data_IF_548688875410
#
_entry.id   IF_548688875410
#
_cell.length_a   1.000
_cell.length_b   1.000
_cell.length_c   1.000
_cell.angle_alpha   90.00
_cell.angle_beta   90.00
_cell.angle_gamma   90.00
#
_symmetry.space_group_name_H-M   'P 1'
#
loop_
_entity.id
_entity.type
_entity.pdbx_description
1 polymer ?
#
# COMPACT_ATOMS: atom_id res chain seq x y z
N UNK A 1 -4.77 -25.47 -6.48
CA UNK A 1 -3.49 -25.25 -7.18
C UNK A 1 -2.60 -25.97 -6.22
N UNK A 2 -1.62 -26.56 -7.11
CA UNK A 2 -0.42 -27.19 -6.60
C UNK A 2 0.43 -26.64 -5.41
N UNK A 3 0.70 -27.04 -4.66
CA UNK A 3 1.47 -26.41 -3.62
C UNK A 3 2.92 -26.12 -4.24
N UNK A 4 3.35 -26.11 -5.06
CA UNK A 4 4.79 -25.69 -5.71
C UNK A 4 4.39 -24.26 -6.35
N UNK A 5 3.15 -24.20 -7.07
CA UNK A 5 3.36 -22.68 -7.96
C UNK A 5 2.92 -21.31 -6.91
N UNK A 6 2.08 -21.92 -5.34
CA UNK A 6 2.47 -20.53 -4.56
C UNK A 6 3.66 -20.68 -3.55
N UNK A 7 4.22 -21.89 -3.45
CA UNK A 7 5.73 -21.87 -3.16
C UNK A 7 6.50 -20.66 -4.00
N UNK A 8 6.59 -20.99 -5.18
CA UNK A 8 7.03 -20.17 -6.40
C UNK A 8 6.99 -18.46 -6.17
N UNK A 9 5.32 -18.70 -6.39
CA UNK A 9 4.86 -17.08 -6.33
C UNK A 9 5.34 -15.96 -5.24
N UNK A 10 5.78 -17.08 -3.76
CA UNK A 10 6.16 -16.52 -2.59
C UNK A 10 7.54 -15.95 -2.60
N UNK A 11 8.45 -17.03 -3.85
CA UNK A 11 9.98 -16.77 -3.61
C UNK A 11 10.10 -15.62 -4.70
N UNK A 12 9.48 -15.28 -5.44
CA UNK A 12 9.26 -13.95 -6.71
C UNK A 12 8.76 -13.16 -5.50
N UNK A 13 7.95 -13.21 -4.78
CA UNK A 13 7.70 -11.80 -4.55
C UNK A 13 8.65 -11.09 -3.23
N UNK A 14 9.20 -12.31 -2.59
CA UNK A 14 10.16 -12.00 -1.77
C UNK A 14 11.77 -11.79 -2.01
N UNK A 15 11.78 -12.27 -3.64
CA UNK A 15 12.85 -11.74 -4.15
C UNK A 15 13.11 -9.88 -4.86
N UNK A 16 11.60 -9.57 -5.24
CA UNK A 16 11.34 -8.42 -5.16
C UNK A 16 11.72 -7.47 -4.45
N UNK A 17 10.71 -7.93 -3.26
CA UNK A 17 10.85 -7.23 -1.95
C UNK A 17 12.47 -6.49 -1.54
N UNK A 18 13.43 -7.86 -1.65
CA UNK A 18 14.67 -7.25 -1.65
C UNK A 18 15.46 -6.57 -2.24
N UNK A 19 15.19 -6.47 -3.72
CA UNK A 19 15.40 -6.08 -4.50
C UNK A 19 15.60 -4.45 -4.65
N UNK A 20 16.50 -3.83 -4.41
CA UNK A 20 16.91 -2.74 -4.06
C UNK A 20 17.77 -2.09 -5.31
N UNK A 21 17.15 -2.06 -6.30
CA UNK A 21 17.98 -1.65 -7.54
C UNK A 21 17.01 -0.33 -8.13
N UNK A 22 17.61 0.61 -8.76
CA UNK A 22 16.97 1.76 -9.18
C UNK A 22 15.85 1.48 -10.90
N UNK A 23 15.90 0.10 -10.83
CA UNK A 23 14.57 -0.13 -11.56
C UNK A 23 14.24 -1.25 -11.23
N UNK A 24 14.09 -1.28 -9.99
CA UNK A 24 12.76 -2.07 -9.32
C UNK A 24 11.73 -1.69 -9.10
N UNK A 25 10.60 -2.88 -10.03
CA UNK A 25 9.32 -2.99 -9.58
C UNK A 25 8.90 -2.45 -9.03
N UNK A 26 8.06 -1.22 -8.69
CA UNK A 26 7.66 -0.38 -7.81
C UNK A 26 6.27 -0.89 -7.39
N UNK A 27 5.69 -1.33 -8.30
CA UNK A 27 4.16 -2.33 -7.94
C UNK A 27 4.20 -3.70 -8.68
N UNK A 28 3.23 -4.59 -7.50
CA UNK A 28 3.25 -5.95 -7.94
C UNK A 28 1.57 -6.10 -8.05
N UNK A 29 1.29 -6.90 -8.54
CA UNK A 29 0.13 -6.68 -8.96
C UNK A 29 -0.20 -8.33 -8.88
N UNK A 30 -0.91 -9.06 -7.79
CA UNK A 30 -1.37 -10.45 -7.61
C UNK A 30 -2.98 -10.36 -7.65
N UNK A 31 -3.02 -11.04 -9.49
CA UNK A 31 -4.11 -11.78 -9.86
C UNK A 31 -4.37 -13.25 -9.87
N UNK A 32 -5.30 -13.81 -9.86
CA UNK A 32 -6.39 -15.28 -9.97
C UNK A 32 -7.42 -15.47 -9.83
N UNK A 33 -7.94 -16.53 -9.87
CA UNK A 33 -9.23 -16.88 -10.09
C UNK A 33 -9.90 -16.92 -8.58
N UNK A 34 -11.42 -16.76 -8.34
CA UNK A 34 -12.09 -16.52 -7.32
C UNK A 34 -11.49 -17.87 -6.20
N UNK A 35 -11.67 -17.29 -5.27
CA UNK A 35 -11.21 -18.73 -4.51
C UNK A 35 -9.52 -19.24 -4.38
N UNK A 36 -8.59 -18.42 -5.26
CA UNK A 36 -7.11 -18.60 -5.15
C UNK A 36 -6.40 -18.37 -4.44
N UNK A 37 -6.82 -18.40 -3.10
CA UNK A 37 -6.25 -17.71 -1.89
C UNK A 37 -5.56 -16.80 -2.10
N UNK A 38 -5.72 -16.23 -2.71
CA UNK A 38 -4.54 -14.94 -2.73
C UNK A 38 -3.92 -13.57 -1.58
N UNK A 39 -5.73 -13.97 -0.78
CA UNK A 39 -5.08 -12.95 0.33
C UNK A 39 -4.41 -13.79 1.74
N UNK A 40 -4.47 -15.49 1.22
CA UNK A 40 -3.34 -16.31 1.91
C UNK A 40 -2.11 -15.73 2.15
N UNK A 41 -2.01 -15.82 0.17
CA UNK A 41 -0.46 -15.95 -0.11
C UNK A 41 -0.20 -14.08 0.19
N UNK A 42 -0.82 -12.75 0.16
CA UNK A 42 -0.96 -11.77 0.74
C UNK A 42 -0.30 -11.35 2.33
N UNK A 43 -1.27 -12.42 3.05
CA UNK A 43 -0.69 -12.47 4.34
C UNK A 43 0.66 -13.11 4.65
N UNK A 44 0.76 -14.00 3.89
CA UNK A 44 1.88 -14.64 4.15
C UNK A 44 3.65 -13.56 3.60
N UNK A 45 3.09 -12.84 2.91
CA UNK A 45 3.99 -12.03 2.53
C UNK A 45 3.98 -10.78 3.41
N UNK A 46 3.12 -10.58 4.08
CA UNK A 46 3.09 -9.49 4.87
C UNK A 46 3.58 -10.04 6.57
N UNK A 47 3.48 -11.00 6.80
CA UNK A 47 4.00 -11.84 7.44
C UNK A 47 5.56 -11.38 7.76
N UNK A 48 6.22 -12.25 6.54
CA UNK A 48 7.66 -11.70 6.00
C UNK A 48 8.11 -10.64 5.98
N UNK A 49 7.65 -9.70 5.44
CA UNK A 49 7.83 -8.45 5.54
C UNK A 49 7.66 -7.43 6.89
N UNK A 50 6.47 -7.83 7.70
CA UNK A 50 6.74 -7.35 9.30
C UNK A 50 8.25 -7.80 9.82
N UNK A 51 8.44 -8.98 9.84
CA UNK A 51 9.45 -10.41 10.23
C UNK A 51 10.67 -9.38 10.08
N UNK A 52 10.99 -8.84 8.76
CA UNK A 52 12.20 -8.39 7.77
C UNK A 52 12.37 -6.53 8.33
N UNK A 53 11.26 -6.24 9.05
CA UNK A 53 11.55 -4.84 9.64
C UNK A 53 10.57 -3.75 8.41
N UNK A 54 10.27 -4.07 7.05
CA UNK A 54 9.90 -4.06 5.69
C UNK A 54 8.93 -3.50 5.33
N UNK A 55 7.65 -3.92 6.42
CA UNK A 55 6.52 -3.72 6.17
C UNK A 55 5.81 -2.46 6.57
N UNK A 56 5.34 -1.18 6.06
CA UNK A 56 5.32 -0.19 6.66
C UNK A 56 3.59 0.45 6.65
N UNK A 57 2.63 -0.52 5.76
CA UNK A 57 1.57 -0.31 6.23
C UNK A 57 0.56 -1.87 5.28
N UNK A 58 -0.06 -2.21 6.07
CA UNK A 58 -1.33 -3.16 5.52
C UNK A 58 -2.85 -2.64 5.55
N UNK A 59 -3.41 -3.05 4.40
CA UNK A 59 -4.96 -2.46 4.24
C UNK A 59 -5.69 -3.68 3.52
N UNK A 60 -6.43 -4.14 3.80
CA UNK A 60 -7.91 -4.97 3.53
C UNK A 60 -8.70 -4.16 2.96
N UNK A 61 -9.07 -4.16 1.61
CA UNK A 61 -10.90 -3.91 1.24
C UNK A 61 -11.33 -5.16 0.96
N UNK A 62 -12.22 -4.73 1.88
CA UNK A 62 -13.62 -5.63 1.79
C UNK A 62 -15.14 -4.87 1.34
N UNK A 63 -15.83 -5.36 0.68
CA UNK A 63 -17.05 -4.41 -0.34
C UNK A 63 -18.55 -4.40 0.94
N UNK A 64 -18.28 -5.39 1.94
CA UNK A 64 -19.27 -5.49 2.77
C UNK A 64 -19.16 -4.45 3.86
N UNK A 65 -18.07 -3.67 3.99
CA UNK A 65 -17.11 -2.47 4.77
C UNK A 65 -17.21 -1.71 4.18
N UNK A 66 -17.84 -0.52 3.72
CA UNK A 66 -18.46 1.06 3.03
C UNK A 66 -17.00 1.14 3.30
N UNK A 67 -16.45 1.90 4.56
CA UNK A 67 -15.17 2.73 4.70
C UNK A 67 -14.10 1.67 4.07
N UNK A 68 -13.76 0.73 3.71
CA UNK A 68 -12.84 0.15 3.27
C UNK A 68 -12.45 0.22 1.70
N UNK A 69 -13.76 0.46 1.19
CA UNK A 69 -13.82 0.23 -0.45
C UNK A 69 -13.54 2.05 -0.46
N UNK A 70 -13.71 3.02 -0.28
CA UNK A 70 -13.39 4.55 -0.14
C UNK A 70 -12.19 4.91 -0.34
N UNK A 71 -11.18 5.61 -1.43
CA UNK A 71 -9.63 5.88 -1.72
C UNK A 71 -9.71 7.22 -0.78
N UNK A 72 -10.28 8.05 -0.30
CA UNK A 72 -10.85 8.59 0.65
C UNK A 72 -10.64 8.58 2.08
N UNK A 73 -10.63 7.10 2.52
CA UNK A 73 -10.58 6.91 3.23
C UNK A 73 -9.70 5.90 3.49
N UNK A 74 -9.22 4.75 2.60
CA UNK A 74 -8.15 4.22 2.97
C UNK A 74 -6.56 4.73 2.49
N UNK A 75 -6.37 5.61 1.87
CA UNK A 75 -5.25 6.51 1.62
C UNK A 75 -4.83 6.91 2.79
N UNK A 76 -5.46 7.54 3.70
CA UNK A 76 -5.04 8.58 4.86
C UNK A 76 -4.77 7.11 5.93
N UNK A 77 -5.51 6.86 5.82
CA UNK A 77 -5.27 5.08 6.96
C UNK A 77 -4.12 4.48 6.48
N UNK A 78 -3.48 4.19 5.34
CA UNK A 78 -2.31 3.55 4.95
C UNK A 78 -1.30 4.65 5.34
N UNK A 79 -1.59 5.89 5.04
CA UNK A 79 -0.28 6.62 5.51
C UNK A 79 -0.26 7.58 6.47
N UNK A 80 -1.23 7.01 7.64
CA UNK A 80 -1.25 6.89 8.93
C UNK A 80 -0.24 6.09 9.29
N UNK A 81 -0.66 4.76 9.05
CA UNK A 81 0.27 3.46 9.67
C UNK A 81 1.59 3.50 9.28
N UNK A 82 2.25 4.56 7.67
CA UNK A 82 3.36 4.59 7.81
C UNK A 82 3.98 5.54 8.64
N UNK A 83 3.47 7.17 9.31
CA UNK A 83 4.04 7.43 10.04
C UNK A 83 4.05 7.30 11.44
N UNK A 84 3.25 6.02 11.72
CA UNK A 84 3.28 5.08 12.96
C UNK A 84 4.83 4.67 12.85
N UNK A 85 5.82 4.21 11.74
CA UNK A 85 7.00 4.05 11.54
C UNK A 85 8.02 4.87 11.67
N UNK A 86 8.02 6.18 11.03
CA UNK A 86 8.72 6.95 10.45
C UNK A 86 8.15 8.36 11.03
N UNK A 87 9.23 9.13 12.04
CA UNK A 87 8.92 10.14 12.28
C UNK A 87 8.67 11.00 11.16
N UNK A 88 9.53 10.93 10.03
CA UNK A 88 9.71 11.84 8.68
C UNK A 88 8.24 11.74 8.00
N UNK A 89 7.72 10.87 7.83
CA UNK A 89 7.18 10.63 7.48
C UNK A 89 5.64 11.08 8.42
N UNK A 90 5.84 10.69 9.56
CA UNK A 90 4.89 11.84 10.35
C UNK A 90 4.78 13.35 10.86
N UNK A 91 6.17 13.90 10.16
CA UNK A 91 6.11 15.63 10.06
C UNK A 91 6.05 15.36 8.71
N UNK A 92 5.86 15.21 7.56
CA UNK A 92 5.19 15.50 6.26
C UNK A 92 3.87 15.12 6.49
N UNK A 93 2.95 14.52 7.19
CA UNK A 93 1.89 14.13 7.02
C UNK A 93 1.02 15.37 8.13
N UNK A 94 1.89 15.69 8.80
CA UNK A 94 1.61 16.82 9.83
C UNK A 94 1.23 18.14 9.34
N UNK A 95 2.41 18.84 8.40
CA UNK A 95 2.59 19.56 7.57
C UNK A 95 1.47 20.03 6.59
N UNK A 96 1.36 18.51 5.72
CA UNK A 96 0.26 18.16 5.02
C UNK A 96 -1.29 19.14 5.56
N UNK A 97 -1.10 18.75 6.88
CA UNK A 97 -3.03 18.78 7.51
C UNK A 97 -2.53 20.40 8.28
N UNK A 98 -1.28 20.72 8.04
CA UNK A 98 -1.40 22.10 9.14
C UNK A 98 -1.60 23.45 7.94
N UNK A 99 -1.06 23.25 6.57
CA UNK A 99 -1.12 24.04 5.54
C UNK A 99 -2.35 23.64 4.84
N UNK A 100 -3.29 22.85 4.85
CA UNK A 100 -4.78 22.51 4.56
C UNK A 100 -5.38 21.75 5.36
N UNK A 101 -5.94 22.76 6.27
CA UNK A 101 -6.91 22.21 7.68
C UNK A 101 -8.23 21.54 6.99
N UNK A 102 -8.74 22.16 5.64
CA UNK A 102 -9.67 21.17 4.91
C UNK A 102 -9.66 19.93 4.67
N UNK A 103 -8.77 19.13 4.71
CA UNK A 103 -8.10 17.82 5.08
C UNK A 103 -8.74 17.20 5.49
N UNK A 104 -9.16 17.74 7.13
CA UNK A 104 -9.72 17.22 8.10
C UNK A 104 -11.16 16.91 8.22
N UNK A 105 -11.81 18.09 7.93
CA UNK A 105 -13.27 17.66 7.41
C UNK A 105 -13.97 16.92 6.37
N UNK A 106 -13.36 17.26 4.83
CA UNK A 106 -13.72 16.88 3.70
C UNK A 106 -12.74 16.58 2.58
N UNK A 107 -12.08 15.13 2.98
CA UNK A 107 -10.68 14.90 1.92
C UNK A 107 -11.43 14.39 0.21
N UNK A 108 -10.97 15.22 -0.15
CA UNK A 108 -11.19 14.28 -1.67
C UNK A 108 -10.23 13.23 -1.86
N UNK A 109 -10.78 12.18 -3.10
CA UNK A 109 -9.94 10.84 -3.26
C UNK A 109 -8.88 11.38 -3.60
N UNK A 110 -8.36 12.63 -4.25
CA UNK A 110 -7.11 12.79 -5.28
C UNK A 110 -6.46 13.61 -3.78
N UNK A 111 -6.73 14.34 -2.98
CA UNK A 111 -5.92 14.97 -2.09
C UNK A 111 -5.57 13.48 -0.91
N UNK A 112 -6.61 12.85 -0.91
CA UNK A 112 -6.18 11.28 0.08
C UNK A 112 -5.13 10.61 -0.44
N UNK A 113 -5.61 10.36 -1.86
CA UNK A 113 -4.15 9.97 -2.38
C UNK A 113 -2.47 10.51 -2.82
N UNK A 114 -2.90 12.01 -3.16
CA UNK A 114 -1.40 13.07 -2.81
C UNK A 114 -0.75 12.60 -1.31
N UNK A 115 -1.51 12.33 -0.51
CA UNK A 115 -1.26 12.55 1.12
C UNK A 115 -0.35 10.77 1.22
N UNK A 116 -0.61 9.83 0.83
CA UNK A 116 -0.07 8.52 0.43
C UNK A 116 0.84 8.68 -0.65
N UNK A 117 0.88 9.16 -1.15
CA UNK A 117 1.92 9.41 -2.03
C UNK A 117 2.85 9.81 -1.73
N UNK A 118 2.80 11.12 -1.49
CA UNK A 118 3.89 11.70 -0.49
C UNK A 118 4.25 10.98 0.42
N UNK A 119 3.48 10.47 1.48
CA UNK A 119 4.13 9.21 2.64
C UNK A 119 5.28 8.46 2.28
N UNK A 120 5.11 7.66 0.52
CA UNK A 120 5.86 6.88 0.50
C UNK A 120 7.43 7.66 -0.08
N UNK A 121 6.65 8.41 -0.87
CA UNK A 121 8.45 9.35 -1.48
C UNK A 121 9.28 9.82 -0.06
N UNK A 122 8.81 10.11 0.79
CA UNK A 122 9.24 10.42 2.45
C UNK A 122 10.09 9.45 3.05
N UNK A 123 9.28 7.92 2.95
CA UNK A 123 9.64 6.80 3.31
C UNK A 123 10.46 5.98 2.92
N UNK A 124 11.10 6.41 1.53
CA UNK A 124 11.88 6.08 0.40
C UNK A 124 12.61 6.96 0.75
N UNK A 125 12.97 7.95 0.54
CA UNK A 125 13.90 9.29 0.90
C UNK A 125 14.30 8.93 2.06
N UNK A 126 13.89 8.51 3.30
CA UNK A 126 14.54 8.61 4.42
C UNK A 126 15.36 7.74 5.04
N UNK A 127 15.21 6.05 4.29
CA UNK A 127 16.16 5.31 4.08
C UNK A 127 16.34 4.67 2.94
N UNK A 128 17.07 5.09 2.18
CA UNK A 128 17.17 4.15 0.41
C UNK A 128 17.71 3.20 0.36
N UNK A 129 18.60 2.60 1.99
CA UNK A 129 19.08 1.06 1.81
C UNK A 129 18.01 0.15 2.40
N UNK A 130 16.73 0.65 2.38
CA UNK A 130 15.38 -0.50 2.62
C UNK A 130 14.48 -0.43 1.83
N UNK A 131 13.74 -1.35 1.59
CA UNK A 131 12.41 -1.04 1.16
C UNK A 131 11.12 -0.61 1.56
N UNK A 132 10.70 -0.01 1.18
CA UNK A 132 9.27 0.23 1.70
C UNK A 132 7.76 -0.50 1.02
N UNK A 133 7.47 -1.46 2.05
CA UNK A 133 6.53 -2.52 1.58
C UNK A 133 4.93 -2.06 1.88
N UNK A 134 4.38 -1.89 1.32
CA UNK A 134 2.90 -1.56 1.23
C UNK A 134 1.70 -2.47 0.64
N UNK A 135 0.84 -3.23 1.40
CA UNK A 135 0.42 -4.06 1.11
C UNK A 135 -0.79 -3.74 0.84
N UNK A 136 -1.94 -4.03 0.08
CA UNK A 136 -2.75 -3.95 -0.37
C UNK A 136 -4.00 -4.84 -1.05
N UNK A 137 -4.97 -5.64 -0.25
CA UNK A 137 -5.65 -6.85 -0.50
C UNK A 137 -6.72 -6.54 -0.62
N UNK A 138 -7.63 -7.37 -1.32
CA UNK A 138 -8.77 -7.03 -1.99
C UNK A 138 -9.67 -6.11 -2.57
N UNK A 139 -8.09 -5.42 -3.52
CA UNK A 139 -8.76 -4.10 -4.84
C UNK A 139 -9.58 -4.48 -5.83
N UNK A 140 -10.20 -5.95 -5.97
CA UNK A 140 -11.28 -5.85 -7.07
C UNK A 140 -12.46 -6.11 -6.00
N UNK A 141 -12.57 -6.13 -4.57
CA UNK A 141 -13.61 -5.20 -4.40
C UNK A 141 -14.52 -4.60 -3.90
N UNK A 142 -13.61 -3.64 -4.99
CA UNK A 142 -13.73 -2.10 -5.28
C UNK A 142 -14.69 -1.88 -6.82
N UNK A 143 -15.90 -0.60 -6.98
CA UNK A 143 -15.76 -0.68 -7.95
C UNK A 143 -15.09 -0.11 -8.77
N UNK A 144 -15.47 -0.14 -10.59
CA UNK A 144 -14.81 0.47 -11.45
C UNK A 144 -13.83 1.95 -12.10
N UNK A 145 -14.66 2.77 -11.00
CA UNK A 145 -14.62 4.01 -10.80
C UNK A 145 -13.55 4.45 -10.11
N UNK A 146 -13.30 3.97 -8.76
CA UNK A 146 -12.68 3.62 -7.25
C UNK A 146 -11.00 3.15 -7.79
N UNK A 147 -11.53 1.77 -8.37
CA UNK A 147 -10.21 0.93 -8.76
C UNK A 147 -9.38 1.99 -9.84
N UNK A 148 -10.19 2.24 -11.25
CA UNK A 148 -9.21 3.32 -11.75
C UNK A 148 -8.88 4.87 -11.14
N UNK A 149 -9.29 5.44 -10.41
CA UNK A 149 -8.25 6.42 -9.39
C UNK A 149 -7.26 5.90 -8.72
N UNK A 150 -7.72 4.97 -8.10
CA UNK A 150 -6.60 4.10 -7.11
C UNK A 150 -5.49 3.70 -8.34
N UNK A 151 -5.38 3.52 -9.40
CA UNK A 151 -4.51 3.20 -10.49
C UNK A 151 -3.70 4.26 -10.91
N UNK A 152 -4.60 5.55 -10.78
CA UNK A 152 -4.12 6.76 -11.30
C UNK A 152 -3.00 7.48 -10.39
N UNK A 153 -3.49 7.06 -8.89
CA UNK A 153 -2.41 7.44 -7.84
C UNK A 153 -1.15 6.43 -8.10
N UNK A 154 -1.71 5.25 -7.64
CA UNK A 154 -0.12 4.25 -7.79
C UNK A 154 0.60 4.65 -9.12
N UNK A 155 0.17 5.37 -9.96
CA UNK A 155 1.32 5.78 -11.07
C UNK A 155 1.80 6.79 -11.10
N UNK A 156 1.93 7.59 -9.37
CA UNK A 156 2.34 8.95 -9.09
C UNK A 156 2.95 8.44 -8.09
N UNK A 157 3.36 7.30 -7.76
CA UNK A 157 4.32 6.45 -6.60
C UNK A 157 5.27 6.52 -6.78
#
# INVERSE_FOLDING_TARGET
>A
CDSDTRIDVLKDISRLVHAITCDAQSFLWLTGDPGSEKSAITASIARQCKDNGVLWAQFFINRSIGNTTNPASYFPSIARQMADYSPDVALALHDALKERPSLMDDISQLQAGKLFVEAIRVASSANPSKSVVVIIDGLDETDIIRLRCTAEIFSQA
#
